data_IF_359471303812
#
_entry.id   IF_359471303812
#
_cell.length_a   1.000
_cell.length_b   1.000
_cell.length_c   1.000
_cell.angle_alpha   90.00
_cell.angle_beta   90.00
_cell.angle_gamma   90.00
#
_symmetry.space_group_name_H-M   'P 1'
#
loop_
_entity.id
_entity.type
_entity.pdbx_description
1 polymer ?
#
# COMPACT_ATOMS: atom_id res chain seq x y z
N UNK A 1 -35.93 -40.58 -40.92
CA UNK A 1 -35.41 -40.91 -39.57
C UNK A 1 -34.39 -40.21 -40.09
N UNK A 2 -33.34 -39.62 -39.08
CA UNK A 2 -33.24 -39.40 -37.86
C UNK A 2 -32.55 -37.84 -37.39
N UNK A 3 -32.93 -36.81 -37.32
CA UNK A 3 -31.79 -35.68 -36.88
C UNK A 3 -30.73 -36.29 -35.87
N UNK A 4 -29.64 -35.62 -35.31
CA UNK A 4 -29.02 -34.73 -33.89
C UNK A 4 -28.31 -34.30 -34.52
N UNK A 5 -28.08 -32.36 -34.47
CA UNK A 5 -26.73 -31.60 -34.55
C UNK A 5 -26.58 -32.23 -33.16
N UNK A 6 -24.85 -32.31 -32.93
CA UNK A 6 -24.22 -32.67 -31.58
C UNK A 6 -24.35 -31.29 -31.10
N UNK A 7 -24.77 -30.36 -30.21
CA UNK A 7 -24.48 -29.26 -29.59
C UNK A 7 -23.58 -29.58 -28.37
N UNK A 8 -21.98 -29.71 -28.66
CA UNK A 8 -21.22 -30.68 -27.79
C UNK A 8 -20.58 -29.39 -27.46
N UNK A 9 -20.66 -29.35 -26.45
CA UNK A 9 -19.94 -28.13 -25.10
C UNK A 9 -18.83 -28.11 -25.75
N UNK A 10 -18.80 -26.70 -26.72
CA UNK A 10 -17.27 -26.42 -27.21
C UNK A 10 -16.11 -25.98 -26.56
N UNK A 11 -14.71 -26.39 -26.55
CA UNK A 11 -13.65 -25.87 -26.04
C UNK A 11 -13.53 -24.33 -25.63
N UNK A 12 -14.15 -23.71 -26.64
CA UNK A 12 -14.29 -22.39 -27.19
C UNK A 12 -15.17 -21.30 -25.83
N UNK A 13 -16.45 -22.28 -25.85
CA UNK A 13 -17.31 -22.19 -24.89
C UNK A 13 -17.09 -21.88 -23.43
N UNK A 14 -16.43 -23.26 -23.05
CA UNK A 14 -15.85 -23.05 -21.88
C UNK A 14 -14.58 -21.87 -21.11
N UNK A 15 -13.99 -21.68 -22.03
CA UNK A 15 -12.70 -20.57 -22.08
C UNK A 15 -13.47 -19.16 -22.19
N UNK A 16 -14.97 -19.14 -22.85
CA UNK A 16 -15.50 -17.70 -22.22
C UNK A 16 -15.96 -17.22 -21.68
N UNK A 17 -17.05 -18.76 -21.16
CA UNK A 17 -17.43 -18.91 -19.39
C UNK A 17 -16.35 -18.85 -18.66
N UNK A 18 -15.21 -18.94 -18.66
CA UNK A 18 -13.98 -19.34 -17.40
C UNK A 18 -13.36 -17.57 -17.54
N UNK A 19 -13.06 -17.08 -18.73
CA UNK A 19 -13.09 -15.25 -18.63
C UNK A 19 -13.93 -14.10 -18.01
N UNK A 20 -15.10 -14.89 -18.67
CA UNK A 20 -16.69 -14.05 -17.69
C UNK A 20 -16.15 -13.98 -16.35
N UNK A 21 -16.31 -15.54 -15.06
CA UNK A 21 -16.06 -15.67 -14.81
C UNK A 21 -14.90 -14.94 -13.48
N UNK A 22 -13.44 -15.16 -14.27
CA UNK A 22 -12.34 -14.39 -14.17
C UNK A 22 -12.24 -12.57 -14.20
N UNK A 23 -13.39 -12.38 -14.98
CA UNK A 23 -13.62 -10.71 -14.88
C UNK A 23 -14.42 -9.96 -13.71
N UNK A 24 -15.34 -11.03 -13.78
CA UNK A 24 -16.60 -10.94 -12.63
C UNK A 24 -15.95 -11.03 -10.79
N UNK A 25 -15.43 -11.95 -10.80
CA UNK A 25 -14.06 -12.44 -9.54
C UNK A 25 -13.03 -11.48 -9.43
N UNK A 26 -12.51 -11.08 -10.45
CA UNK A 26 -11.73 -9.92 -10.36
C UNK A 26 -12.43 -9.44 -9.06
N UNK A 27 -12.39 -8.78 -7.96
CA UNK A 27 -12.93 -7.82 -7.05
C UNK A 27 -12.44 -6.29 -7.71
N UNK A 28 -13.19 -5.57 -8.23
CA UNK A 28 -13.38 -4.06 -9.08
C UNK A 28 -12.87 -3.72 -7.45
N UNK A 29 -11.73 -3.82 -7.23
CA UNK A 29 -11.18 -3.03 -6.12
C UNK A 29 -11.04 -1.51 -6.42
N UNK A 30 -12.34 -1.09 -7.06
CA UNK A 30 -12.61 0.13 -8.15
C UNK A 30 -13.02 1.33 -6.50
N UNK A 31 -13.09 0.78 -5.40
CA UNK A 31 -13.47 1.43 -4.45
C UNK A 31 -13.35 1.11 -3.14
N UNK A 32 -11.80 0.17 -2.65
CA UNK A 32 -11.54 0.22 -1.90
C UNK A 32 -10.34 0.04 -1.55
N UNK A 33 -9.24 0.98 -2.34
CA UNK A 33 -8.42 1.72 -2.07
C UNK A 33 -8.48 2.68 -1.15
N UNK A 34 -9.63 3.11 -1.09
CA UNK A 34 -10.06 4.26 -0.55
C UNK A 34 -10.83 4.34 1.07
N UNK A 35 -11.03 2.89 1.37
CA UNK A 35 -11.21 3.09 2.98
C UNK A 35 -9.97 2.99 3.63
N UNK A 36 -8.72 2.60 3.45
CA UNK A 36 -7.59 3.03 4.01
C UNK A 36 -7.31 4.58 4.06
N UNK A 37 -7.59 5.36 2.99
CA UNK A 37 -7.81 6.75 2.75
C UNK A 37 -8.43 7.80 3.42
N UNK A 38 -8.82 7.43 4.52
CA UNK A 38 -9.87 8.14 5.31
C UNK A 38 -9.21 8.32 6.84
N UNK A 39 -8.01 7.74 7.32
CA UNK A 39 -7.50 8.39 8.50
C UNK A 39 -6.46 9.45 9.06
N UNK A 40 -6.74 10.80 7.59
CA UNK A 40 -6.33 11.35 7.51
C UNK A 40 -4.69 11.59 6.89
N UNK A 41 -4.06 12.69 6.03
CA UNK A 41 -2.54 12.35 5.67
C UNK A 41 -1.94 12.23 6.92
N UNK A 42 -0.96 11.06 6.41
CA UNK A 42 0.19 10.60 7.55
C UNK A 42 1.31 10.77 7.18
N UNK A 43 2.49 11.20 7.63
CA UNK A 43 3.82 11.12 7.15
C UNK A 43 4.98 10.60 8.23
N UNK A 44 5.02 9.44 7.64
CA UNK A 44 6.30 8.52 8.13
C UNK A 44 7.62 8.61 8.12
N UNK A 45 8.59 8.20 8.84
CA UNK A 45 10.42 8.89 8.73
C UNK A 45 10.68 7.65 9.40
N UNK A 46 11.56 6.25 8.32
CA UNK A 46 12.64 5.90 9.57
C UNK A 46 13.58 5.96 8.63
N UNK A 47 14.60 6.23 9.46
CA UNK A 47 16.14 6.00 9.49
C UNK A 47 17.01 5.27 10.64
N UNK A 48 18.39 4.93 9.91
CA UNK A 48 18.78 4.55 10.82
C UNK A 48 20.26 4.93 10.40
N UNK A 49 21.51 4.97 11.42
CA UNK A 49 22.39 5.69 11.71
C UNK A 49 23.37 4.98 11.31
N UNK A 50 23.94 4.62 10.74
CA UNK A 50 25.51 3.52 10.88
C UNK A 50 26.59 4.02 11.43
N UNK A 51 26.50 5.11 12.00
CA UNK A 51 27.87 5.62 12.51
C UNK A 51 27.03 5.33 14.44
N UNK A 52 26.18 6.18 14.62
CA UNK A 52 25.99 5.89 16.17
C UNK A 52 25.05 4.91 16.36
N UNK A 53 24.78 3.67 15.30
CA UNK A 53 23.55 2.48 15.46
C UNK A 53 21.98 3.26 16.06
N UNK A 54 21.60 4.02 15.92
CA UNK A 54 20.37 4.70 16.08
C UNK A 54 19.65 4.66 15.08
N UNK A 55 18.56 4.39 15.86
CA UNK A 55 16.97 4.33 14.31
C UNK A 55 15.99 4.99 15.26
N UNK A 56 15.23 5.81 13.93
CA UNK A 56 14.09 5.93 14.54
C UNK A 56 12.98 5.14 13.84
N UNK A 57 11.35 5.73 14.21
CA UNK A 57 10.64 5.17 13.15
C UNK A 57 9.23 6.13 13.75
N UNK A 58 8.98 7.37 13.25
CA UNK A 58 7.80 7.78 14.11
C UNK A 58 6.95 8.63 12.85
N UNK A 59 6.12 9.08 13.60
CA UNK A 59 4.98 9.87 12.58
C UNK A 59 5.66 11.41 12.87
N UNK A 60 5.74 12.24 11.82
CA UNK A 60 6.23 13.27 12.33
C UNK A 60 5.02 14.59 11.53
N UNK A 61 4.59 14.08 10.75
CA UNK A 61 3.36 15.17 9.94
C UNK A 61 1.86 14.52 10.09
N UNK A 62 0.70 15.25 10.69
CA UNK A 62 -0.73 14.79 10.71
C UNK A 62 -1.25 15.64 9.86
N UNK A 63 -2.26 15.53 8.96
CA UNK A 63 -3.52 16.17 8.55
C UNK A 63 -3.14 17.93 8.45
N UNK A 64 -1.67 18.09 7.85
CA UNK A 64 -1.49 20.28 7.30
C UNK A 64 -0.46 20.43 8.72
N UNK A 65 -0.24 19.33 9.90
CA UNK A 65 0.63 20.10 11.05
C UNK A 65 1.65 18.96 11.25
N UNK A 66 3.02 19.27 11.75
CA UNK A 66 4.58 18.86 12.18
C UNK A 66 4.05 18.63 13.80
N UNK A 67 4.91 17.25 13.96
CA UNK A 67 4.15 17.51 15.51
C UNK A 67 5.78 17.57 15.95
N UNK A 68 5.46 18.64 16.81
CA UNK A 68 6.64 19.65 17.13
C UNK A 68 7.81 18.17 18.38
N UNK A 69 7.46 17.15 18.61
CA UNK A 69 8.09 16.63 19.31
C UNK A 69 8.69 15.52 18.10
N UNK A 70 8.35 15.04 17.03
CA UNK A 70 8.88 14.24 16.17
C UNK A 70 9.59 15.13 15.44
N UNK A 71 9.69 16.82 15.31
CA UNK A 71 10.78 17.34 14.75
C UNK A 71 11.85 17.57 15.49
N UNK A 72 11.73 17.67 16.49
CA UNK A 72 12.71 17.75 18.02
C UNK A 72 13.72 16.28 17.63
N UNK A 73 12.87 15.14 17.49
CA UNK A 73 13.34 13.75 17.93
C UNK A 73 14.47 13.57 16.45
N UNK A 74 13.95 14.10 15.14
CA UNK A 74 14.71 14.61 14.00
C UNK A 74 16.07 15.22 14.19
N UNK A 75 15.73 16.59 14.64
CA UNK A 75 16.80 17.55 14.79
C UNK A 75 17.90 16.40 15.51
N UNK A 76 17.09 16.21 16.87
CA UNK A 76 18.54 15.68 17.70
C UNK A 76 19.55 13.99 16.48
N UNK A 77 18.41 12.96 15.97
CA UNK A 77 18.91 12.34 15.10
C UNK A 77 19.98 12.67 14.18
N UNK A 78 19.47 13.98 13.92
CA UNK A 78 20.70 14.83 12.84
C UNK A 78 21.62 15.17 13.07
N UNK A 79 21.39 15.63 14.72
CA UNK A 79 22.97 15.92 15.15
C UNK A 79 24.26 15.34 14.58
N UNK A 80 25.16 16.71 15.15
CA UNK A 80 26.92 15.87 14.79
C UNK A 80 27.10 14.90 15.83
N UNK A 81 27.44 13.65 15.58
CA UNK A 81 27.78 12.75 16.35
C UNK A 81 28.90 12.55 16.99
N UNK A 82 29.76 13.46 16.29
CA UNK A 82 31.38 13.64 16.92
C UNK A 82 31.06 14.57 18.25
N UNK A 83 30.30 16.00 18.13
CA UNK A 83 30.02 16.77 19.40
C UNK A 83 29.18 16.58 19.95
N UNK A 84 27.90 15.92 19.69
CA UNK A 84 26.55 15.86 20.69
C UNK A 84 26.13 17.04 20.74
N UNK A 85 26.09 17.79 19.74
CA UNK A 85 25.94 19.48 19.79
C UNK A 85 24.15 19.29 19.35
N UNK A 86 23.51 19.88 19.89
CA UNK A 86 22.14 19.83 18.90
C UNK A 86 21.87 21.17 18.67
#
# INVERSE_FOLDING_TARGET
>A
MTGKSSTGMTRRALLGAFAATAVTAAPTYSNAAGFLRGGGDIRRIKMYSGRTGERIDMIYWIEGQYIKDAVKEVNYFMRDWRTDGV
#
